data_IF_653782235437
#
_entry.id   IF_653782235437
#
_cell.length_a   1.000
_cell.length_b   1.000
_cell.length_c   1.000
_cell.angle_alpha   90.00
_cell.angle_beta   90.00
_cell.angle_gamma   90.00
#
_symmetry.space_group_name_H-M   'P 1'
#
loop_
_entity.id
_entity.type
_entity.pdbx_description
1 polymer ?
#
# COMPACT_ATOMS: atom_id res chain seq x y z
N UNK A 1 82.68 -15.91 -25.30
CA UNK A 1 80.86 -16.50 -24.72
C UNK A 1 79.87 -15.14 -24.36
N UNK A 2 80.56 -14.24 -23.68
CA UNK A 2 79.98 -13.26 -23.14
C UNK A 2 79.50 -12.12 -24.32
N UNK A 3 80.06 -11.76 -25.44
CA UNK A 3 80.11 -10.90 -26.45
C UNK A 3 78.69 -11.37 -27.67
N UNK A 4 78.91 -12.59 -27.62
CA UNK A 4 77.24 -13.29 -28.39
C UNK A 4 76.09 -12.78 -28.14
N UNK A 5 76.22 -12.99 -26.97
CA UNK A 5 74.98 -13.01 -25.84
C UNK A 5 74.34 -11.18 -25.92
N UNK A 6 75.65 -10.66 -25.40
CA UNK A 6 74.82 -9.16 -25.60
C UNK A 6 74.58 -8.65 -27.34
N UNK A 7 75.04 -9.24 -28.13
CA UNK A 7 74.98 -9.16 -30.05
C UNK A 7 73.55 -9.59 -30.19
N UNK A 8 72.94 -11.07 -29.55
CA UNK A 8 71.94 -11.24 -29.59
C UNK A 8 70.92 -10.49 -28.93
N UNK A 9 70.86 -10.29 -28.17
CA UNK A 9 70.01 -9.50 -26.86
C UNK A 9 70.09 -8.23 -27.55
N UNK A 10 70.70 -7.42 -28.37
CA UNK A 10 70.42 -5.92 -28.99
C UNK A 10 70.11 -6.55 -30.00
N UNK A 11 69.55 -7.83 -30.98
CA UNK A 11 69.57 -7.68 -32.45
C UNK A 11 67.94 -8.13 -31.82
N UNK A 12 67.53 -8.61 -30.53
CA UNK A 12 66.48 -8.93 -30.26
C UNK A 12 65.34 -7.55 -29.88
N UNK A 13 65.96 -6.79 -29.08
CA UNK A 13 65.18 -5.93 -28.90
C UNK A 13 65.55 -4.61 -30.19
N UNK A 14 66.35 -4.83 -31.03
CA UNK A 14 65.73 -3.77 -32.38
C UNK A 14 64.87 -4.39 -33.19
N UNK A 15 64.59 -5.84 -33.29
CA UNK A 15 63.70 -6.55 -33.70
C UNK A 15 62.69 -6.33 -33.06
N UNK A 16 62.20 -5.71 -31.93
CA UNK A 16 61.03 -5.84 -31.00
C UNK A 16 60.75 -4.37 -31.44
N UNK A 17 61.53 -3.17 -31.54
CA UNK A 17 60.76 -1.99 -32.13
C UNK A 17 60.68 -1.64 -33.54
N UNK A 18 60.91 -2.42 -34.46
CA UNK A 18 60.75 -2.41 -35.55
C UNK A 18 59.64 -2.92 -36.15
N UNK A 19 58.76 -3.50 -34.88
CA UNK A 19 57.26 -4.71 -35.14
C UNK A 19 56.20 -3.33 -34.55
N UNK A 20 57.02 -2.43 -33.43
CA UNK A 20 55.79 -1.01 -33.12
C UNK A 20 55.16 -0.25 -34.22
N UNK A 21 56.11 0.05 -35.48
CA UNK A 21 55.64 1.04 -36.59
C UNK A 21 54.47 0.89 -37.17
N UNK A 22 54.53 -0.46 -37.34
CA UNK A 22 53.60 -1.11 -38.49
C UNK A 22 52.13 -1.13 -38.38
N UNK A 23 51.88 -0.69 -37.02
CA UNK A 23 50.58 -0.65 -36.29
C UNK A 23 49.58 0.70 -36.31
N UNK A 24 50.12 1.63 -37.30
CA UNK A 24 48.95 2.93 -37.29
C UNK A 24 49.14 3.78 -39.15
N UNK A 25 47.82 2.44 -39.11
CA UNK A 25 47.48 2.98 -40.60
C UNK A 25 46.21 1.81 -41.14
N UNK A 26 45.40 1.75 -40.71
CA UNK A 26 43.67 1.34 -40.77
C UNK A 26 42.99 2.12 -39.58
N UNK A 27 42.15 3.34 -39.71
CA UNK A 27 41.10 3.97 -39.55
C UNK A 27 40.16 2.99 -39.56
N UNK A 28 39.95 2.08 -38.53
CA UNK A 28 38.68 1.26 -38.65
C UNK A 28 37.45 2.02 -38.32
N UNK A 29 37.00 2.74 -38.75
CA UNK A 29 35.78 3.31 -38.08
C UNK A 29 34.89 1.78 -37.71
N UNK A 30 35.53 1.72 -36.51
CA UNK A 30 34.15 0.97 -35.51
C UNK A 30 33.89 2.16 -34.94
N UNK A 31 32.25 3.03 -35.32
CA UNK A 31 31.92 2.96 -33.95
C UNK A 31 31.77 1.95 -33.43
N UNK A 32 32.16 2.31 -32.13
CA UNK A 32 31.72 2.01 -30.88
C UNK A 32 30.59 2.86 -30.36
N UNK A 33 29.34 2.06 -30.53
CA UNK A 33 28.52 2.59 -30.35
C UNK A 33 28.47 2.29 -28.84
N UNK A 34 28.44 3.53 -28.17
CA UNK A 34 27.98 3.48 -26.88
C UNK A 34 27.01 3.74 -26.90
N UNK A 35 26.47 3.01 -26.71
CA UNK A 35 24.33 2.30 -26.15
C UNK A 35 25.02 3.01 -25.04
N UNK A 36 24.16 4.58 -24.89
CA UNK A 36 24.07 5.41 -23.87
C UNK A 36 22.81 4.95 -23.78
N UNK A 37 22.82 3.86 -22.08
CA UNK A 37 21.59 3.74 -21.47
C UNK A 37 20.89 4.31 -21.64
N UNK A 38 19.62 4.59 -22.24
CA UNK A 38 18.25 5.16 -21.91
C UNK A 38 18.16 5.54 -20.44
N UNK A 39 18.78 6.87 -20.17
CA UNK A 39 18.31 7.17 -18.89
C UNK A 39 16.54 7.39 -18.45
N UNK A 40 15.89 6.95 -19.71
CA UNK A 40 14.44 7.82 -19.12
C UNK A 40 13.59 6.14 -19.41
N UNK A 41 12.53 5.61 -19.55
CA UNK A 41 11.78 5.05 -19.96
C UNK A 41 9.74 5.59 -20.40
N UNK A 42 9.03 5.35 -20.67
CA UNK A 42 7.54 5.28 -20.61
C UNK A 42 7.35 4.16 -19.73
N UNK A 43 6.54 4.62 -18.46
CA UNK A 43 5.77 4.01 -18.24
C UNK A 43 3.91 4.21 -18.74
N UNK A 44 2.95 3.45 -18.63
CA UNK A 44 1.88 3.33 -18.97
C UNK A 44 0.90 3.13 -17.42
N UNK A 45 0.70 4.51 -16.98
CA UNK A 45 -0.01 4.33 -15.59
C UNK A 45 -1.79 4.13 -15.87
N UNK A 46 -2.74 3.63 -15.01
CA UNK A 46 -3.60 3.15 -14.65
C UNK A 46 -4.79 3.70 -15.11
N UNK A 47 -4.06 5.62 -15.25
CA UNK A 47 -5.41 6.46 -16.13
C UNK A 47 -4.92 6.21 -17.73
N UNK A 48 -4.20 5.08 -18.49
CA UNK A 48 -3.92 5.30 -19.79
C UNK A 48 -2.78 6.02 -19.87
N UNK A 49 -2.13 7.00 -19.06
CA UNK A 49 -1.11 7.75 -19.48
C UNK A 49 0.21 7.50 -19.65
N UNK A 50 0.77 7.94 -20.69
CA UNK A 50 1.93 7.22 -21.20
C UNK A 50 3.41 8.63 -20.59
N UNK A 51 3.82 8.17 -19.29
CA UNK A 51 4.61 8.97 -18.64
C UNK A 51 6.09 8.46 -19.03
N UNK A 52 7.18 9.81 -19.07
CA UNK A 52 8.62 9.49 -18.79
C UNK A 52 9.08 9.62 -17.83
N UNK A 53 9.37 8.24 -17.28
CA UNK A 53 9.75 8.00 -16.02
C UNK A 53 11.90 7.86 -16.02
N UNK A 54 12.49 7.85 -14.88
CA UNK A 54 14.02 7.65 -14.88
C UNK A 54 13.68 6.00 -15.27
N UNK A 55 14.70 5.99 -15.71
CA UNK A 55 15.06 4.27 -16.33
C UNK A 55 15.63 3.28 -14.93
N UNK A 56 16.03 3.65 -13.96
CA UNK A 56 16.13 3.28 -12.78
C UNK A 56 15.52 4.67 -11.51
N UNK A 57 14.69 4.12 -10.85
CA UNK A 57 14.17 4.91 -9.95
C UNK A 57 14.42 4.65 -8.67
N UNK A 58 15.17 5.40 -8.09
CA UNK A 58 15.30 5.73 -6.24
C UNK A 58 14.87 6.49 -5.45
N UNK A 59 14.34 7.26 -5.90
CA UNK A 59 13.35 8.36 -5.18
C UNK A 59 11.97 8.27 -5.44
N UNK A 60 11.51 8.43 -4.17
CA UNK A 60 9.90 7.86 -4.42
C UNK A 60 8.62 9.26 -3.54
N UNK A 61 8.31 9.59 -4.07
CA UNK A 61 7.32 10.38 -3.28
C UNK A 61 6.16 10.10 -3.47
N UNK A 62 5.00 10.13 -2.41
CA UNK A 62 3.88 9.50 -2.45
C UNK A 62 2.70 11.03 -2.63
N UNK A 63 1.57 10.54 -2.96
CA UNK A 63 0.33 11.64 -3.44
C UNK A 63 -0.42 11.84 -2.47
N UNK A 64 -0.52 10.69 -1.45
CA UNK A 64 -1.46 10.43 -0.31
C UNK A 64 -1.37 9.19 0.63
N UNK A 65 -1.90 9.21 1.87
CA UNK A 65 -2.11 8.00 2.73
C UNK A 65 -1.86 6.77 2.11
N UNK A 66 -2.97 6.38 1.29
CA UNK A 66 -3.14 5.35 0.26
C UNK A 66 -1.80 4.50 -0.07
N UNK A 67 -1.36 5.65 -0.86
CA UNK A 67 0.20 5.51 -1.96
C UNK A 67 0.90 5.24 -0.42
N UNK A 68 1.13 5.79 0.43
CA UNK A 68 2.01 5.34 1.35
C UNK A 68 2.36 4.53 2.14
N UNK A 69 1.32 3.60 1.76
CA UNK A 69 1.50 2.81 2.78
C UNK A 69 1.88 1.27 1.69
N UNK A 70 0.79 1.29 0.25
CA UNK A 70 1.29 0.37 -0.79
C UNK A 70 2.78 0.43 -0.88
N UNK A 71 3.40 1.81 -1.16
CA UNK A 71 4.60 2.18 -1.82
C UNK A 71 5.53 1.73 -0.50
N UNK A 72 5.41 2.15 0.81
CA UNK A 72 6.46 1.44 2.10
C UNK A 72 6.15 -0.25 2.20
N UNK A 73 5.35 -0.64 1.30
CA UNK A 73 5.63 -1.73 1.89
C UNK A 73 6.55 -2.99 0.62
N UNK A 74 6.27 -2.44 -0.66
CA UNK A 74 7.42 -2.90 -1.42
C UNK A 74 8.97 -1.73 -1.56
N UNK A 75 9.08 -1.04 -1.25
CA UNK A 75 10.27 0.29 -1.55
C UNK A 75 10.39 1.87 0.00
N UNK A 76 10.68 0.52 0.82
CA UNK A 76 10.49 1.82 1.96
C UNK A 76 11.58 2.74 2.18
N UNK A 77 13.20 2.06 1.38
CA UNK A 77 14.10 2.90 1.47
C UNK A 77 14.06 4.06 0.53
N UNK A 78 13.28 3.58 -0.55
CA UNK A 78 13.11 4.72 -1.62
C UNK A 78 12.18 5.95 -1.29
N UNK A 79 11.80 5.95 0.10
CA UNK A 79 10.64 6.93 -0.16
C UNK A 79 11.44 8.48 0.34
N UNK A 80 11.14 9.57 -0.38
CA UNK A 80 11.63 10.16 0.30
C UNK A 80 10.96 11.86 1.32
N UNK A 81 9.53 11.25 1.64
CA UNK A 81 8.39 11.85 2.30
C UNK A 81 7.24 10.96 2.58
N UNK A 82 6.49 11.31 3.54
CA UNK A 82 5.25 10.64 3.69
C UNK A 82 4.49 11.37 3.70
N UNK A 83 2.95 11.43 3.15
CA UNK A 83 1.83 12.21 2.84
C UNK A 83 1.08 12.86 4.27
N UNK A 84 1.05 11.71 5.06
CA UNK A 84 0.64 12.66 6.51
C UNK A 84 1.78 11.65 7.39
N UNK A 85 1.94 12.13 8.20
CA UNK A 85 2.94 12.09 10.16
C UNK A 85 2.17 10.44 9.73
N UNK A 86 3.12 9.73 10.44
CA UNK A 86 2.53 8.14 10.85
C UNK A 86 1.82 8.01 12.08
N UNK A 87 0.79 7.23 12.49
CA UNK A 87 -0.17 6.71 13.64
C UNK A 87 0.96 7.29 14.87
N UNK A 88 0.44 7.47 15.85
CA UNK A 88 1.78 6.89 17.15
C UNK A 88 1.44 5.54 17.53
N UNK A 89 0.44 5.03 17.33
CA UNK A 89 0.53 3.21 16.98
C UNK A 89 1.69 2.62 15.96
N UNK A 90 2.10 3.38 15.24
CA UNK A 90 3.34 2.95 14.51
C UNK A 90 4.90 2.90 14.86
N UNK A 91 5.04 3.79 16.20
CA UNK A 91 6.22 3.86 16.93
C UNK A 91 6.57 2.84 17.54
N UNK A 92 5.66 1.67 17.76
CA UNK A 92 5.63 -0.09 17.95
C UNK A 92 6.68 -0.84 16.73
N UNK A 93 6.26 0.00 15.42
CA UNK A 93 6.36 -1.18 15.00
C UNK A 93 7.61 -0.79 13.60
N UNK A 94 7.77 0.53 13.44
CA UNK A 94 8.62 1.35 12.52
C UNK A 94 9.90 1.38 13.20
N UNK A 95 11.19 1.70 12.16
CA UNK A 95 12.22 2.16 12.89
C UNK A 95 11.92 3.91 12.59
N UNK A 96 13.20 4.63 13.23
CA UNK A 96 12.99 5.87 13.76
C UNK A 96 13.31 6.39 11.98
N UNK A 97 14.17 5.84 11.12
CA UNK A 97 14.36 6.50 9.78
C UNK A 97 13.13 6.68 9.39
N UNK A 98 12.06 6.02 8.91
CA UNK A 98 10.85 5.94 8.43
C UNK A 98 10.10 7.43 9.06
N UNK A 99 9.75 6.66 10.59
CA UNK A 99 9.21 7.74 11.60
C UNK A 99 9.55 9.29 11.05
N UNK A 100 10.86 9.11 11.06
CA UNK A 100 11.52 10.86 10.47
C UNK A 100 10.77 11.99 9.00
N UNK A 101 10.79 11.05 8.41
CA UNK A 101 10.54 10.94 6.95
C UNK A 101 9.79 12.36 6.64
N UNK A 102 10.55 13.96 6.11
CA UNK A 102 9.41 14.88 5.48
C UNK A 102 8.19 14.72 5.48
N UNK A 103 7.13 15.58 5.85
CA UNK A 103 5.62 15.65 4.84
C UNK A 103 5.34 15.98 4.09
N UNK A 104 5.36 15.46 3.28
CA UNK A 104 5.03 16.10 1.48
C UNK A 104 3.24 16.45 1.31
N UNK A 105 2.57 16.55 2.44
CA UNK A 105 1.21 16.47 2.24
C UNK A 105 0.08 15.58 1.12
N UNK A 106 -0.72 15.40 1.13
CA UNK A 106 -1.78 15.01 0.16
C UNK A 106 -2.20 15.46 -1.23
N UNK A 107 -2.37 14.48 -2.10
CA UNK A 107 -2.66 15.23 -3.84
C UNK A 107 -4.41 15.43 -3.07
N UNK A 108 -5.00 14.32 -2.57
CA UNK A 108 -6.75 14.39 -2.11
C UNK A 108 -6.82 13.67 -1.16
N UNK A 109 -7.78 13.93 -0.66
CA UNK A 109 -9.19 13.69 0.53
C UNK A 109 -7.71 14.44 1.35
N UNK A 110 -8.85 14.10 2.87
CA UNK A 110 -8.61 15.33 4.33
C UNK A 110 -7.89 16.64 3.99
N UNK A 111 -7.29 17.29 4.84
CA UNK A 111 -7.25 18.34 5.65
C UNK A 111 -5.69 18.74 4.81
N UNK A 112 -5.11 18.46 4.21
CA UNK A 112 -3.75 18.73 3.70
C UNK A 112 -3.61 18.88 2.32
N UNK A 113 -2.83 19.81 2.14
CA UNK A 113 -2.48 19.92 0.50
C UNK A 113 -1.24 19.32 0.14
N UNK A 114 -0.99 19.18 -0.89
CA UNK A 114 0.23 18.67 -1.60
C UNK A 114 1.71 19.69 -1.31
N UNK A 115 2.36 19.75 -0.31
CA UNK A 115 3.66 20.94 -0.29
C UNK A 115 4.72 20.78 -1.51
N UNK A 116 4.54 21.47 -2.55
CA UNK A 116 5.05 21.35 -3.87
C UNK A 116 6.56 22.30 -3.06
N UNK A 117 7.04 23.15 -2.44
CA UNK A 117 8.04 23.48 -1.84
C UNK A 117 8.58 22.45 -1.24
N UNK A 118 8.45 21.77 0.00
CA UNK A 118 8.55 20.22 0.44
C UNK A 118 8.66 19.16 -0.21
N UNK A 119 8.28 18.47 -1.30
CA UNK A 119 8.36 17.82 -2.72
C UNK A 119 8.96 18.78 -3.58
N UNK A 120 9.60 19.36 -4.46
CA UNK A 120 10.52 19.97 -4.84
C UNK A 120 12.01 19.57 -3.75
N UNK A 121 12.21 20.05 -2.68
CA UNK A 121 13.33 19.79 -2.23
C UNK A 121 13.71 18.73 -1.80
N UNK A 122 12.88 17.67 -2.07
CA UNK A 122 13.02 16.12 -1.85
C UNK A 122 13.51 15.69 -3.33
N UNK A 123 13.28 16.36 -4.16
CA UNK A 123 13.66 15.83 -5.50
C UNK A 123 13.69 14.50 -5.80
N UNK A 124 11.73 14.24 -5.93
CA UNK A 124 11.64 12.51 -5.84
C UNK A 124 12.07 12.47 -7.50
N UNK A 125 12.42 10.93 -8.03
CA UNK A 125 12.09 10.91 -9.37
C UNK A 125 11.19 10.41 -10.18
N UNK A 126 9.96 10.52 -9.09
CA UNK A 126 8.35 9.92 -9.46
C UNK A 126 7.98 10.19 -8.17
N UNK A 127 6.69 10.83 -8.53
CA UNK A 127 5.02 10.90 -7.39
C UNK A 127 4.29 9.38 -8.20
N UNK A 128 4.04 8.45 -7.21
CA UNK A 128 3.16 7.85 -6.92
C UNK A 128 1.88 8.02 -6.20
N UNK A 129 1.21 8.12 -7.19
CA UNK A 129 -0.46 8.02 -6.26
C UNK A 129 -1.33 6.45 -6.62
N UNK A 130 -1.82 6.29 -5.81
CA UNK A 130 -2.63 4.93 -5.45
C UNK A 130 -3.78 4.57 -4.95
N UNK A 131 -4.63 4.14 -5.74
CA UNK A 131 -5.62 3.95 -4.97
C UNK A 131 -7.36 4.35 -6.46
N UNK A 132 -8.43 3.84 -5.77
CA UNK A 132 -9.43 4.36 -6.97
C UNK A 132 -9.51 5.73 -7.80
N UNK A 133 -9.30 5.62 -9.24
CA UNK A 133 -9.34 7.06 -9.90
C UNK A 133 -10.69 8.10 -9.08
N UNK A 134 -9.78 9.33 -9.40
CA UNK A 134 -11.02 10.48 -9.61
C UNK A 134 -11.43 11.00 -10.63
N UNK A 135 -12.42 11.44 -11.05
CA UNK A 135 -12.70 12.03 -12.28
C UNK A 135 -11.73 12.99 -12.81
N UNK A 136 -11.06 13.76 -12.05
CA UNK A 136 -10.30 15.00 -12.88
C UNK A 136 -8.65 14.56 -12.73
N UNK A 137 -8.39 13.15 -12.39
CA UNK A 137 -6.82 12.61 -11.48
C UNK A 137 -6.19 12.52 -12.57
N UNK A 138 -6.28 12.65 -13.83
CA UNK A 138 -5.77 12.40 -15.39
C UNK A 138 -4.97 14.11 -15.17
N UNK A 139 -6.18 14.91 -15.32
CA UNK A 139 -5.94 16.13 -15.50
C UNK A 139 -4.88 16.94 -14.49
N UNK A 140 -5.38 16.31 -13.48
CA UNK A 140 -4.51 17.24 -12.25
C UNK A 140 -2.83 16.77 -12.10
N UNK A 141 -2.61 15.78 -12.76
CA UNK A 141 -1.36 14.99 -12.31
C UNK A 141 -0.89 15.56 -13.52
N UNK A 142 -0.98 16.24 -15.06
CA UNK A 142 -0.69 16.58 -15.88
C UNK A 142 -0.08 17.73 -15.27
N UNK A 143 -0.88 18.77 -15.00
CA UNK A 143 -0.84 19.85 -14.20
C UNK A 143 0.38 20.21 -13.40
N UNK A 144 0.52 19.24 -12.96
CA UNK A 144 1.47 19.10 -11.70
C UNK A 144 2.98 18.69 -12.13
N UNK A 145 2.72 17.70 -13.02
CA UNK A 145 3.66 17.58 -13.84
C UNK A 145 4.71 18.33 -14.41
N UNK A 146 3.52 19.27 -15.49
CA UNK A 146 4.20 21.06 -15.88
C UNK A 146 4.57 21.35 -14.96
N UNK A 147 3.78 21.99 -13.60
CA UNK A 147 3.95 23.20 -12.80
C UNK A 147 5.70 22.37 -12.19
N UNK A 148 6.08 21.20 -11.75
CA UNK A 148 7.12 20.69 -10.66
C UNK A 148 8.34 20.19 -11.82
N UNK A 149 7.64 20.21 -13.07
CA UNK A 149 9.22 18.73 -13.55
C UNK A 149 9.32 17.57 -13.06
N UNK A 150 8.56 17.13 -12.45
CA UNK A 150 8.42 15.72 -11.60
C UNK A 150 7.54 14.61 -12.41
N UNK A 151 7.59 13.72 -12.98
CA UNK A 151 6.85 12.51 -13.00
C UNK A 151 5.44 12.03 -12.03
N UNK A 152 4.28 12.38 -12.29
CA UNK A 152 3.55 11.87 -11.34
C UNK A 152 2.47 10.57 -12.48
N UNK A 153 2.38 9.33 -11.81
CA UNK A 153 1.66 7.98 -11.98
C UNK A 153 0.72 7.78 -11.36
N UNK A 154 -0.71 7.54 -11.97
CA UNK A 154 -1.21 7.01 -10.72
C UNK A 154 -1.26 5.12 -11.28
N UNK A 155 -1.68 4.41 -10.05
CA UNK A 155 -1.40 3.22 -10.36
C UNK A 155 -3.32 2.66 -9.31
N UNK A 156 -4.21 1.75 -10.24
CA UNK A 156 -5.54 1.84 -9.44
C UNK A 156 -4.81 0.59 -8.05
N UNK A 157 -5.66 0.95 -7.13
CA UNK A 157 -5.95 -0.32 -6.03
C UNK A 157 -7.04 -0.46 -5.62
N UNK A 158 -7.63 -1.89 -5.90
CA UNK A 158 -8.52 -2.39 -5.54
C UNK A 158 -8.39 -3.96 -5.12
N UNK A 159 -9.55 -3.89 -3.72
CA UNK A 159 -9.22 -5.31 -2.72
C UNK A 159 -9.06 -6.52 -3.85
N UNK A 160 -9.27 -6.48 -4.66
CA UNK A 160 -9.56 -8.15 -5.37
C UNK A 160 -8.47 -7.96 -6.75
N UNK A 161 -7.91 -6.99 -7.30
CA UNK A 161 -6.50 -6.74 -7.63
C UNK A 161 -5.28 -6.22 -7.38
N UNK A 162 -5.09 -6.17 -5.70
CA UNK A 162 -4.06 -5.45 -5.29
C UNK A 162 -2.73 -5.99 -5.40
N UNK A 163 -2.78 -7.79 -6.46
CA UNK A 163 -2.11 -8.30 -7.14
C UNK A 163 -1.25 -7.49 -8.47
N UNK A 164 -2.25 -6.84 -9.14
CA UNK A 164 -2.17 -6.36 -10.45
C UNK A 164 -1.34 -4.81 -9.85
N UNK A 165 -1.92 -4.01 -8.74
CA UNK A 165 -1.14 -2.92 -8.10
C UNK A 165 0.47 -3.35 -7.93
N UNK A 166 0.77 -4.53 -7.37
CA UNK A 166 2.01 -4.42 -6.78
C UNK A 166 3.04 -5.15 -8.29
N UNK A 167 2.46 -5.64 -9.27
CA UNK A 167 2.92 -6.22 -10.66
C UNK A 167 3.63 -4.70 -11.02
N UNK A 168 2.46 -3.47 -11.41
CA UNK A 168 2.87 -2.24 -12.15
C UNK A 168 4.01 -1.53 -10.94
N UNK A 169 3.53 -1.45 -9.65
CA UNK A 169 4.86 -0.98 -8.78
C UNK A 169 6.48 -1.59 -9.51
N UNK A 170 5.83 -3.14 -9.36
CA UNK A 170 7.39 -3.77 -9.33
C UNK A 170 8.16 -3.56 -10.85
N UNK A 171 7.19 -3.05 -11.81
CA UNK A 171 7.84 -2.57 -13.16
C UNK A 171 8.21 -1.30 -13.10
N UNK A 172 7.59 -0.41 -12.37
CA UNK A 172 7.86 0.99 -12.33
C UNK A 172 9.39 1.42 -11.68
N UNK A 173 9.30 0.54 -10.57
CA UNK A 173 10.41 0.37 -9.22
C UNK A 173 11.77 -0.30 -10.05
N UNK A 174 11.89 -1.14 -11.21
CA UNK A 174 12.76 -2.04 -11.58
C UNK A 174 13.28 -2.98 -9.88
N UNK A 175 11.81 -3.70 -9.35
CA UNK A 175 11.64 -4.16 -8.34
C UNK A 175 10.80 -5.65 -8.75
N UNK A 176 10.83 -6.88 -9.91
CA UNK A 176 10.46 -7.65 -10.00
C UNK A 176 9.93 -8.97 -9.10
N UNK A 177 11.17 -8.91 -8.51
CA UNK A 177 11.04 -9.86 -7.07
C UNK A 177 10.09 -9.72 -5.90
N UNK A 178 10.79 -8.84 -5.19
CA UNK A 178 9.83 -7.73 -4.29
C UNK A 178 8.45 -7.70 -4.33
N UNK A 179 8.02 -7.06 -5.74
CA UNK A 179 6.63 -7.05 -5.97
C UNK A 179 5.74 -8.54 -6.36
N UNK A 180 6.38 -9.32 -7.16
CA UNK A 180 5.48 -10.58 -6.66
C UNK A 180 5.58 -11.61 -5.54
N UNK A 181 6.31 -11.21 -4.64
CA UNK A 181 6.11 -11.82 -3.31
C UNK A 181 4.88 -11.23 -3.06
N UNK A 182 4.74 -9.66 -2.99
CA UNK A 182 3.87 -9.46 -1.98
C UNK A 182 2.24 -9.31 -2.96
N UNK A 183 2.21 -9.38 -4.49
CA UNK A 183 1.38 -10.03 -5.34
C UNK A 183 0.77 -11.04 -5.10
N UNK A 184 1.61 -12.12 -5.01
CA UNK A 184 1.44 -13.66 -4.50
C UNK A 184 0.84 -13.42 -3.18
N UNK A 185 0.83 -12.94 -2.49
CA UNK A 185 0.45 -12.77 -0.96
C UNK A 185 -1.27 -12.17 -0.78
N UNK A 186 -1.27 -10.74 -1.80
CA UNK A 186 -2.16 -10.66 -1.63
C UNK A 186 -3.00 -11.45 -2.64
N UNK A 187 -2.86 -11.96 -3.73
CA UNK A 187 -3.77 -13.13 -4.58
C UNK A 187 -4.23 -13.80 -3.68
N UNK A 188 -3.77 -14.33 -3.43
CA UNK A 188 -3.25 -15.78 -2.18
C UNK A 188 -4.49 -15.60 -1.10
N UNK A 189 -4.48 -14.45 -0.05
CA UNK A 189 -4.90 -13.96 0.73
C UNK A 189 -6.58 -13.53 0.34
N UNK A 190 -6.67 -12.98 -0.80
CA UNK A 190 -7.92 -12.75 -1.56
C UNK A 190 -8.77 -13.58 -1.93
N UNK A 191 -8.02 -14.65 -2.52
CA UNK A 191 -8.75 -16.29 -3.25
C UNK A 191 -9.19 -16.85 -1.91
N UNK A 192 -8.33 -17.03 -1.05
CA UNK A 192 -8.85 -17.73 0.36
C UNK A 192 -10.27 -17.20 1.00
N UNK A 193 -9.99 -15.99 1.00
CA UNK A 193 -11.82 -15.39 1.84
C UNK A 193 -12.12 -15.22 1.21
N UNK A 194 -12.33 -15.09 -0.48
CA UNK A 194 -13.18 -15.08 -1.12
C UNK A 194 -13.90 -16.48 -1.40
N UNK A 195 -12.89 -17.56 -0.90
CA UNK A 195 -13.62 -19.05 -0.95
C UNK A 195 -14.16 -19.41 -0.05
N UNK A 196 -13.85 -18.79 1.34
CA UNK A 196 -14.97 -18.51 2.63
C UNK A 196 -16.22 -18.04 2.71
N UNK A 197 -15.98 -16.77 1.64
CA UNK A 197 -17.10 -15.73 1.85
C UNK A 197 -18.54 -16.43 0.67
N UNK A 198 -18.12 -17.28 0.23
CA UNK A 198 -18.73 -17.89 -1.11
C UNK A 198 -19.59 -19.19 -0.79
N UNK A 199 -18.64 -19.98 0.82
CA UNK A 199 -19.04 -21.49 1.29
C UNK A 199 -20.16 -20.74 2.62
N UNK A 200 -20.56 -19.81 2.86
CA UNK A 200 -21.39 -19.26 4.29
C UNK A 200 -22.21 -18.90 3.94
N UNK A 201 -23.40 -18.98 4.59
CA UNK A 201 -24.47 -17.19 4.56
C UNK A 201 -23.94 -16.63 5.40
N UNK A 202 -24.07 -15.97 4.37
CA UNK A 202 -23.77 -14.10 4.65
C UNK A 202 -24.25 -13.43 6.02
N UNK A 203 -23.81 -12.75 6.99
CA UNK A 203 -24.18 -12.32 8.25
C UNK A 203 -24.71 -10.65 8.13
N UNK A 204 -25.74 -10.33 8.23
CA UNK A 204 -26.27 -9.25 8.30
C UNK A 204 -25.48 -7.91 9.38
N UNK A 205 -24.50 -7.49 8.95
CA UNK A 205 -24.13 -6.56 9.37
C UNK A 205 -23.90 -5.09 9.21
N UNK A 206 -23.24 -4.00 10.43
CA UNK A 206 -23.00 -2.44 9.98
C UNK A 206 -21.97 -2.43 10.49
N UNK A 207 -20.75 -1.78 9.63
CA UNK A 207 -19.69 -1.24 9.99
C UNK A 207 -20.00 0.21 10.54
N UNK A 208 -19.95 0.30 11.80
CA UNK A 208 -20.09 2.06 12.54
C UNK A 208 -18.87 2.74 12.26
N UNK A 209 -19.00 4.24 12.34
CA UNK A 209 -17.99 5.14 12.29
C UNK A 209 -17.83 6.06 13.25
N UNK A 210 -17.42 7.14 13.60
CA UNK A 210 -17.80 8.21 14.20
C UNK A 210 -17.55 7.98 15.86
N UNK A 211 -17.26 9.19 16.23
CA UNK A 211 -17.26 9.32 17.68
C UNK A 211 -18.76 9.24 18.28
N UNK A 212 -19.82 9.16 17.78
CA UNK A 212 -21.81 9.03 18.58
C UNK A 212 -21.86 7.68 17.88
N UNK A 213 -21.07 7.12 16.78
CA UNK A 213 -21.58 6.04 15.90
C UNK A 213 -22.64 6.21 15.06
N UNK A 214 -22.77 7.68 14.65
CA UNK A 214 -23.98 7.73 14.08
C UNK A 214 -23.28 7.59 12.23
N UNK A 215 -22.34 7.36 12.07
CA UNK A 215 -21.91 6.68 10.68
C UNK A 215 -21.26 5.65 10.52
N UNK A 216 -22.14 5.46 9.02
CA UNK A 216 -22.09 3.93 8.52
C UNK A 216 -21.31 3.83 7.29
N UNK A 217 -20.25 2.99 7.07
CA UNK A 217 -19.80 2.69 5.67
C UNK A 217 -21.02 1.87 4.87
N UNK A 218 -21.38 2.75 3.76
CA UNK A 218 -22.07 2.42 3.18
C UNK A 218 -21.99 1.55 1.88
N UNK A 219 -22.69 0.65 1.71
CA UNK A 219 -22.62 -1.11 0.69
C UNK A 219 -22.08 0.32 -0.41
N UNK A 220 -21.57 -0.47 -1.51
CA UNK A 220 -20.89 0.36 -2.47
C UNK A 220 -19.68 1.19 -2.71
N UNK A 221 -19.15 1.82 -1.15
CA UNK A 221 -18.51 2.73 -1.32
C UNK A 221 -17.41 1.78 -1.56
N UNK A 222 -15.78 2.20 -2.21
CA UNK A 222 -14.76 2.20 -2.08
C UNK A 222 -14.30 1.43 -0.43
N UNK A 223 -15.03 2.60 0.69
CA UNK A 223 -14.70 1.61 1.77
C UNK A 223 -15.00 0.05 2.30
N UNK A 224 -16.12 0.02 1.94
CA UNK A 224 -16.62 -1.17 2.04
C UNK A 224 -16.27 -2.29 1.03
N UNK A 225 -15.44 -2.26 0.60
CA UNK A 225 -14.76 -3.90 -0.16
C UNK A 225 -14.85 -4.89 0.58
N UNK A 226 -14.79 -4.95 1.31
CA UNK A 226 -14.21 -6.65 2.58
C UNK A 226 -15.61 -6.83 2.88
N UNK A 227 -16.43 -5.63 3.61
CA UNK A 227 -17.34 -5.43 4.39
C UNK A 227 -18.61 -6.37 3.11
N UNK A 228 -18.72 -5.89 2.08
CA UNK A 228 -19.48 -6.66 0.55
C UNK A 228 -19.18 -7.51 0.53
N UNK A 229 -17.70 -8.19 0.32
CA UNK A 229 -17.34 -9.15 -0.03
C UNK A 229 -17.58 -9.83 0.98
N UNK A 230 -17.89 -9.88 2.51
CA UNK A 230 -17.78 -11.14 3.31
C UNK A 230 -19.20 -10.96 4.08
N UNK A 231 -19.69 -9.83 3.93
CA UNK A 231 -21.17 -9.94 4.46
C UNK A 231 -22.41 -9.17 3.93
N UNK A 232 -23.83 -9.41 4.66
CA UNK A 232 -24.48 -8.33 4.07
C UNK A 232 -24.31 -6.86 4.95
N UNK A 233 -24.12 -6.22 4.02
CA UNK A 233 -23.43 -4.58 4.41
C UNK A 233 -25.31 -4.09 4.59
N UNK A 234 -25.96 -3.89 5.72
CA UNK A 234 -27.29 -3.41 5.58
C UNK A 234 -27.25 -1.59 5.61
N UNK A 235 -26.34 -1.26 5.65
CA UNK A 235 -25.84 0.16 5.65
C UNK A 235 -26.31 0.61 3.72
N UNK A 236 -27.27 0.04 3.37
CA UNK A 236 -28.15 0.76 1.67
C UNK A 236 -28.22 2.50 1.98
N UNK A 237 -27.77 3.09 1.18
CA UNK A 237 -28.45 4.49 0.93
C UNK A 237 -28.38 4.91 -0.75
N UNK A 238 -28.82 6.04 -0.84
CA UNK A 238 -29.12 5.84 -2.20
C UNK A 238 -27.61 7.30 -2.57
N UNK A 239 -27.03 7.35 -1.85
CA UNK A 239 -25.35 7.92 -2.26
C UNK A 239 -24.23 7.65 -1.26
N UNK A 240 -23.65 6.37 -2.05
CA UNK A 240 -22.38 6.16 -0.94
C UNK A 240 -21.62 6.96 -0.94
N UNK A 241 -20.82 7.46 0.32
CA UNK A 241 -20.02 8.46 0.71
C UNK A 241 -18.77 8.00 -0.26
N UNK A 242 -17.89 8.56 -0.75
CA UNK A 242 -16.10 8.62 -0.61
C UNK A 242 -15.42 8.89 0.17
N UNK A 243 -16.21 9.56 1.37
CA UNK A 243 -15.15 9.98 2.68
C UNK A 243 -14.89 8.71 3.87
N UNK A 244 -13.70 8.49 4.67
CA UNK A 244 -13.59 7.52 5.13
C UNK A 244 -14.80 7.21 6.18
N UNK A 245 -15.70 8.46 6.94
CA UNK A 245 -15.98 8.91 7.85
C UNK A 245 -17.61 8.12 7.52
N UNK A 246 -17.12 7.76 6.04
CA UNK A 246 -18.93 6.84 5.69
C UNK A 246 -20.07 7.88 5.33
N UNK A 247 -21.28 7.51 5.62
CA UNK A 247 -22.53 8.36 5.34
C UNK A 247 -23.20 8.23 6.95
N UNK A 248 -23.87 9.88 7.39
CA UNK A 248 -24.45 10.47 8.66
C UNK A 248 -25.74 9.65 8.39
N UNK A 249 -25.90 9.29 9.44
CA UNK A 249 -27.08 8.03 10.03
C UNK A 249 -27.66 8.43 11.33
N UNK A 250 -28.95 8.04 11.39
CA UNK A 250 -29.89 8.44 12.84
C UNK A 250 -30.16 7.30 13.67
N UNK A 251 -30.00 6.81 14.69
CA UNK A 251 -30.14 6.10 15.29
C UNK A 251 -31.54 5.23 15.20
N UNK A 252 -32.84 5.91 14.56
CA UNK A 252 -33.95 5.10 14.42
C UNK A 252 -33.77 4.16 12.65
N UNK A 253 -32.83 4.70 11.95
CA UNK A 253 -32.06 3.97 10.65
C UNK A 253 -31.55 2.71 11.35
N UNK A 254 -30.31 3.00 12.03
CA UNK A 254 -29.42 1.92 12.61
C UNK A 254 -30.44 0.84 13.37
N UNK A 255 -31.26 1.07 14.00
CA UNK A 255 -32.49 0.48 14.77
C UNK A 255 -32.99 -0.59 13.69
N UNK A 256 -33.47 0.27 12.78
CA UNK A 256 -34.35 -0.17 11.69
C UNK A 256 -33.72 -1.42 10.68
N UNK A 257 -32.65 -1.13 10.24
CA UNK A 257 -31.47 -2.28 9.74
C UNK A 257 -31.61 -3.21 10.90
N UNK A 258 -31.67 -3.64 12.31
CA UNK A 258 -31.05 -4.76 12.90
C UNK A 258 -30.07 -5.37 12.67
N UNK A 259 -29.08 -4.76 12.87
CA UNK A 259 -27.83 -5.89 12.51
C UNK A 259 -27.73 -7.39 13.12
N UNK A 260 -27.13 -8.34 12.94
CA UNK A 260 -27.07 -9.62 13.10
C UNK A 260 -25.56 -9.23 14.04
N UNK A 261 -24.97 -8.99 13.60
CA UNK A 261 -23.08 -8.24 14.47
C UNK A 261 -23.07 -6.64 13.93
N UNK A 262 -22.38 -5.97 14.95
CA UNK A 262 -22.25 -4.57 14.61
C UNK A 262 -20.53 -4.98 14.42
N UNK A 263 -19.53 -3.79 13.88
CA UNK A 263 -18.19 -3.69 13.80
C UNK A 263 -18.31 -2.35 13.74
N UNK A 264 -17.08 -1.82 14.36
CA UNK A 264 -16.96 -0.51 15.19
C UNK A 264 -15.53 -0.15 14.71
N UNK A 265 -15.20 1.03 14.03
CA UNK A 265 -14.21 1.69 13.77
C UNK A 265 -13.74 1.79 15.24
N UNK A 266 -12.16 2.26 14.85
CA UNK A 266 -11.41 2.54 16.11
C UNK A 266 -11.70 3.77 16.35
N UNK A 267 -11.69 4.22 17.96
CA UNK A 267 -12.05 5.23 18.35
C UNK A 267 -13.43 5.90 17.98
N UNK A 268 -14.13 4.88 17.96
CA UNK A 268 -15.77 5.18 17.91
C UNK A 268 -16.51 4.90 18.97
N UNK A 269 -17.79 4.86 18.82
CA UNK A 269 -18.57 4.87 20.34
C UNK A 269 -18.43 3.36 21.00
N UNK A 270 -18.09 2.23 20.80
CA UNK A 270 -17.14 1.11 21.04
C UNK A 270 -17.12 1.00 22.46
N UNK A 271 -16.08 1.80 23.15
CA UNK A 271 -15.81 1.72 24.66
C UNK A 271 -17.47 1.97 25.06
N UNK A 272 -18.14 2.72 25.16
CA UNK A 272 -19.43 2.77 25.46
C UNK A 272 -20.44 2.67 25.37
N UNK A 273 -19.98 2.03 24.39
CA UNK A 273 -21.53 1.27 23.52
C UNK A 273 -22.12 0.34 24.36
N UNK A 274 -21.88 -0.66 25.58
CA UNK A 274 -22.02 -1.52 26.35
C UNK A 274 -23.01 -0.71 27.72
N UNK A 275 -22.90 0.31 27.42
CA UNK A 275 -23.67 1.37 28.76
C UNK A 275 -24.46 1.95 28.52
N UNK A 276 -24.74 2.11 26.44
CA UNK A 276 -25.77 3.58 25.79
C UNK A 276 -27.35 2.56 26.13
N UNK A 277 -28.18 2.98 26.54
CA UNK A 277 -29.34 2.88 26.57
C UNK A 277 -30.22 2.82 25.11
N UNK A 278 -29.53 3.81 24.02
CA UNK A 278 -30.21 3.46 23.16
C UNK A 278 -29.46 1.80 22.26
N UNK A 279 -28.02 2.21 21.98
CA UNK A 279 -27.74 1.10 21.66
C UNK A 279 -27.93 -0.13 22.37
N UNK A 280 -28.54 -0.78 23.56
CA UNK A 280 -28.41 -1.52 24.43
C UNK A 280 -29.71 -2.24 23.78
N UNK A 281 -30.25 -1.03 22.90
CA UNK A 281 -32.05 -1.27 22.09
C UNK A 281 -31.67 -2.43 20.81
N UNK A 282 -30.42 -2.41 20.49
CA UNK A 282 -30.09 -3.94 19.25
C UNK A 282 -29.53 -4.95 20.05
N UNK A 283 -30.34 -5.83 19.57
CA UNK A 283 -30.09 -6.91 19.99
C UNK A 283 -28.49 -7.53 20.10
N UNK A 284 -27.63 -7.03 18.49
CA UNK A 284 -26.54 -7.51 18.25
C UNK A 284 -25.61 -7.25 19.46
N UNK A 285 -26.10 -5.84 20.16
CA UNK A 285 -25.21 -5.11 21.30
C UNK A 285 -25.51 -6.08 22.47
N UNK A 286 -26.92 -6.04 23.02
CA UNK A 286 -27.27 -6.53 23.72
C UNK A 286 -26.43 -8.27 24.21
N UNK A 287 -26.55 -9.02 23.22
CA UNK A 287 -25.73 -10.13 22.67
C UNK A 287 -24.40 -10.28 23.20
N UNK A 288 -23.87 -9.19 23.14
CA UNK A 288 -22.32 -8.98 22.81
C UNK A 288 -21.61 -9.69 21.67
N UNK A 289 -22.59 -9.40 20.73
CA UNK A 289 -22.19 -9.53 19.04
C UNK A 289 -21.17 -8.18 18.36
N UNK A 290 -20.54 -7.54 19.05
CA UNK A 290 -19.82 -6.61 18.50
C UNK A 290 -18.67 -6.50 18.64
N UNK A 291 -17.72 -5.79 17.67
CA UNK A 291 -16.43 -6.28 17.95
C UNK A 291 -15.42 -4.35 17.43
N UNK A 292 -14.33 -4.44 17.66
CA UNK A 292 -13.61 -3.17 17.03
C UNK A 292 -12.63 -3.58 16.10
N UNK A 293 -12.30 -2.57 15.24
CA UNK A 293 -11.44 -3.06 14.38
C UNK A 293 -10.27 -3.00 14.77
N UNK A 294 -9.20 -3.72 14.85
CA UNK A 294 -7.49 -3.50 15.35
C UNK A 294 -7.25 -2.35 14.55
N UNK A 295 -6.53 -1.57 15.91
CA UNK A 295 -5.37 -0.50 15.10
C UNK A 295 -4.22 -0.33 15.28
N UNK A 296 -3.30 -0.59 14.52
CA UNK A 296 -1.84 -0.71 14.72
C UNK A 296 -1.14 -1.39 13.28
N UNK A 297 -0.13 -1.38 12.91
CA UNK A 297 -0.29 0.27 13.06
C UNK A 297 -1.00 1.61 11.90
N UNK A 298 -2.32 0.51 11.19
CA UNK A 298 -3.37 1.43 10.72
C UNK A 298 -4.82 0.38 10.96
N UNK A 299 -5.86 1.28 11.15
CA UNK A 299 -6.85 0.84 10.88
C UNK A 299 -7.02 -0.41 9.97
N UNK A 300 -7.43 -1.76 10.34
CA UNK A 300 -6.93 -3.07 9.58
C UNK A 300 -8.23 -2.97 7.93
N UNK A 301 -9.55 -2.41 8.72
CA UNK A 301 -10.47 -2.37 7.77
C UNK A 301 -11.00 -1.11 6.61
N UNK A 302 -10.06 -0.13 6.85
CA UNK A 302 -9.64 0.87 5.78
C UNK A 302 -10.00 2.07 6.15
N UNK A 303 -9.57 2.76 6.89
CA UNK A 303 -9.13 4.28 7.06
C UNK A 303 -7.50 4.66 7.60
N UNK A 304 -7.43 4.75 6.06
CA UNK A 304 -7.40 5.20 5.07
C UNK A 304 -7.50 3.35 4.09
N UNK A 305 -8.47 3.41 3.52
CA UNK A 305 -8.62 1.84 2.31
C UNK A 305 -7.37 1.80 1.10
N UNK A 306 -6.62 1.00 2.28
CA UNK A 306 -4.80 0.53 0.95
C UNK A 306 -5.04 -0.64 1.53
N UNK A 307 -3.82 -1.52 1.43
CA UNK A 307 -3.32 -2.66 1.46
C UNK A 307 -3.65 -3.20 2.62
N UNK A 308 -3.91 -2.83 4.17
CA UNK A 308 -4.29 -3.42 5.18
C UNK A 308 -5.38 -3.92 4.85
N UNK A 309 -6.38 -3.35 4.17
CA UNK A 309 -7.78 -4.40 3.87
C UNK A 309 -6.94 -5.97 3.50
N UNK A 310 -5.64 -6.22 3.26
CA UNK A 310 -5.67 -7.31 2.96
C UNK A 310 -5.42 -8.12 4.49
N UNK A 311 -5.14 -8.30 5.72
CA UNK A 311 -5.12 -8.11 6.54
C UNK A 311 -6.45 -8.34 6.98
N UNK A 312 -6.97 -7.22 6.98
CA UNK A 312 -8.67 -6.91 7.55
C UNK A 312 -9.47 -7.69 6.98
N UNK A 313 -9.69 -8.33 5.75
CA UNK A 313 -10.45 -9.23 5.30
C UNK A 313 -10.77 -10.51 5.69
N UNK A 314 -9.59 -11.08 6.62
CA UNK A 314 -8.90 -12.07 6.86
C UNK A 314 -9.35 -12.12 8.51
N UNK A 315 -8.73 -10.97 9.39
CA UNK A 315 -9.79 -11.10 10.50
C UNK A 315 -10.96 -10.91 10.82
N UNK A 316 -11.36 -10.26 9.80
CA UNK A 316 -13.04 -10.11 9.41
C UNK A 316 -13.90 -11.43 9.13
N UNK A 317 -13.11 -12.33 8.25
CA UNK A 317 -13.86 -13.10 8.00
C UNK A 317 -13.49 -15.03 9.41
N UNK A 318 -12.18 -14.13 10.30
CA UNK A 318 -12.29 -14.95 11.17
C UNK A 318 -13.24 -14.82 12.12
N UNK A 319 -13.55 -13.38 12.86
CA UNK A 319 -14.87 -12.60 13.85
C UNK A 319 -15.90 -13.24 13.19
N UNK A 320 -16.31 -13.61 11.85
CA UNK A 320 -17.82 -13.83 11.23
C UNK A 320 -17.68 -14.90 11.26
N UNK A 321 -16.97 -15.81 10.94
CA UNK A 321 -16.75 -17.25 10.65
C UNK A 321 -15.84 -18.36 10.74
N UNK A 322 -15.70 -18.14 12.23
CA UNK A 322 -14.18 -18.71 13.18
C UNK A 322 -14.42 -20.36 12.53
N UNK A 323 -15.07 -20.99 12.10
CA UNK A 323 -15.61 -22.21 11.82
C UNK A 323 -15.17 -23.05 10.14
N UNK A 324 -15.17 -21.97 9.20
CA UNK A 324 -14.95 -21.60 7.73
C UNK A 324 -12.98 -21.17 8.01
N UNK A 325 -12.89 -20.17 8.47
CA UNK A 325 -11.76 -19.53 8.57
C UNK A 325 -10.53 -20.53 9.47
N UNK A 326 -10.45 -21.53 8.96
CA UNK A 326 -9.52 -22.47 9.97
C UNK A 326 -8.00 -21.78 9.77
N UNK A 327 -7.82 -21.01 10.11
CA UNK A 327 -6.25 -20.46 9.94
C UNK A 327 -5.99 -20.02 11.59
N UNK A 328 -4.85 -20.05 11.50
CA UNK A 328 -4.24 -19.09 13.10
C UNK A 328 -3.73 -18.00 12.33
N UNK A 329 -4.75 -16.74 13.08
CA UNK A 329 -4.78 -15.20 12.75
C UNK A 329 -3.64 -14.55 13.39
N UNK A 330 -2.88 -15.26 14.32
CA UNK A 330 -1.38 -14.69 14.73
C UNK A 330 -0.20 -14.80 13.52
N UNK A 331 -0.57 -16.27 13.39
CA UNK A 331 0.90 -16.58 12.20
C UNK A 331 0.36 -16.01 11.31
N UNK A 332 -1.03 -15.76 10.75
CA UNK A 332 -1.50 -14.80 10.06
C UNK A 332 -1.45 -13.29 10.21
N UNK A 333 -1.22 -12.72 11.10
CA UNK A 333 -1.00 -11.40 11.44
C UNK A 333 0.46 -11.28 11.29
N UNK A 334 1.65 -11.80 11.99
CA UNK A 334 3.07 -12.27 11.82
C UNK A 334 3.30 -12.05 10.42
N UNK A 335 3.16 -12.87 9.96
CA UNK A 335 3.30 -12.79 8.12
C UNK A 335 3.08 -11.86 7.73
N UNK A 336 1.86 -10.74 7.60
CA UNK A 336 1.20 -9.59 7.30
C UNK A 336 2.43 -8.72 7.75
N UNK A 337 2.62 -8.36 8.86
CA UNK A 337 3.42 -7.86 9.32
C UNK A 337 5.41 -7.70 8.91
N UNK A 338 5.73 -9.24 8.25
CA UNK A 338 6.95 -9.02 8.05
C UNK A 338 7.07 -8.81 6.31
N UNK A 339 5.61 -8.79 5.57
CA UNK A 339 5.75 -8.56 4.64
C UNK A 339 5.29 -6.59 4.34
N UNK A 340 4.59 -6.57 4.60
CA UNK A 340 4.51 -4.98 4.40
C UNK A 340 4.78 -4.02 5.10
N UNK A 341 5.40 -4.51 6.45
CA UNK A 341 5.61 -3.45 7.68
C UNK A 341 7.13 -3.35 7.92
N UNK A 342 7.53 -4.73 7.43
CA UNK A 342 8.78 -5.16 7.52
C UNK A 342 9.93 -5.22 9.34
N UNK A 343 8.61 -5.45 9.99
CA UNK A 343 8.70 -6.15 11.41
C UNK A 343 8.39 -7.03 11.75
N UNK A 344 8.92 -7.82 13.07
CA UNK A 344 8.12 -8.78 13.85
C UNK A 344 7.29 -8.52 14.43
N UNK A 345 5.79 -9.04 15.02
CA UNK A 345 5.06 -8.94 15.41
C UNK A 345 5.35 -10.25 16.72
N UNK A 346 5.54 -9.39 18.39
CA UNK A 346 4.74 -10.45 19.12
C UNK A 346 3.43 -10.62 19.83
N UNK A 347 3.87 -11.84 20.08
CA UNK A 347 2.18 -12.32 20.89
C UNK A 347 1.54 -11.36 21.41
N UNK A 348 2.31 -10.85 22.53
CA UNK A 348 1.99 -9.68 23.27
C UNK A 348 1.24 -8.87 22.74
N UNK A 349 1.87 -7.89 21.45
CA UNK A 349 1.27 -6.97 20.51
C UNK A 349 0.39 -7.54 19.83
N UNK A 350 0.29 -8.87 19.21
CA UNK A 350 -0.86 -9.18 18.47
C UNK A 350 -1.75 -9.40 19.69
N UNK A 351 -1.78 -10.24 21.04
CA UNK A 351 -3.31 -9.67 22.23
C UNK A 351 -3.70 -8.57 22.09
N UNK A 352 -2.56 -7.12 22.28
CA UNK A 352 -3.13 -6.00 22.51
C UNK A 352 -3.98 -5.58 21.12
N UNK A 353 -3.66 -5.83 19.80
CA UNK A 353 -4.04 -5.60 18.87
C UNK A 353 -5.75 -6.05 18.60
N UNK A 354 -6.06 -7.54 19.27
CA UNK A 354 -7.12 -7.88 19.00
C UNK A 354 -7.80 -8.24 20.05
N UNK A 355 -7.67 -7.65 21.07
CA UNK A 355 -7.89 -7.50 22.54
C UNK A 355 -10.04 -7.37 22.68
N UNK A 356 -10.06 -6.10 21.25
CA UNK A 356 -11.52 -6.26 21.36
C UNK A 356 -12.67 -6.86 20.29
N UNK A 357 -11.99 -7.90 20.19
CA UNK A 357 -12.75 -8.79 18.56
C UNK A 357 -12.51 -10.24 18.54
N UNK A 358 -10.91 -10.51 19.15
CA UNK A 358 -10.59 -12.13 19.21
C UNK A 358 -10.25 -12.97 20.56
N UNK A 359 -11.44 -13.62 20.88
CA UNK A 359 -11.31 -14.17 21.78
C UNK A 359 -9.61 -14.55 22.29
N UNK A 360 -8.71 -14.61 23.49
CA UNK A 360 -7.15 -14.63 23.45
C UNK A 360 -7.30 -16.10 23.31
N UNK A 361 -6.85 -16.77 22.44
CA UNK A 361 -6.97 -18.43 22.67
C UNK A 361 -6.17 -18.94 23.83
#
# INVERSE_FOLDING_TARGET
MKNNVKRLLALILALAMSLSLFACGQKQDGKQDDVQADTTRVFTDSCGREVTVPADVQKVAVSGPLAQMVVFAIAPDKMVGVANAWDETAQAYFDEEYLSLPLLGQLYGGKGELNLETLLAAAPDVVIDVGEPKGSLAEDMDALQEQTGIPFVHIDAYLATMDETYAMLGDLLAMPNEAQGLADYCRAMYDRVKAIADSVDKANILYITGDEGLNVIAQGSYHAEVIDMLANNLAVVDEPSSKGTGNEVDMEQILNWNPAVVIFAPGSIYSTVADNENWQTIPAIRDGRYYEVPMGPYNWMGFPPSVQRILGMQWMAKVLYPDAADYDMYETTQTYFQLFYHCDLTAEQYAALTAHSLAAD
#
